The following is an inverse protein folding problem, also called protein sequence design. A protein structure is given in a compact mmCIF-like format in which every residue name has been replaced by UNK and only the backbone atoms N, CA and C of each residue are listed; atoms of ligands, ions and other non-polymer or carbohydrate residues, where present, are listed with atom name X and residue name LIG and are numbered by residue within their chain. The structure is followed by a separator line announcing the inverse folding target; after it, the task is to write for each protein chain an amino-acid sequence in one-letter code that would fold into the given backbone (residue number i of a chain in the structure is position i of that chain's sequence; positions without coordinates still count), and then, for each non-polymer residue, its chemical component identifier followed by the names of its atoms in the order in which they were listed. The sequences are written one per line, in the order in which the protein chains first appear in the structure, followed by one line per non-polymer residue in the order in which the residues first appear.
data_IF_857537748633
#
_entry.id   IF_857537748633
#
_cell.length_a   1.000
_cell.length_b   1.000
_cell.length_c   1.000
_cell.angle_alpha   90.00
_cell.angle_beta   90.00
_cell.angle_gamma   90.00
#
_symmetry.space_group_name_H-M   'P 1'
#
loop_
_entity.id
_entity.type
_entity.pdbx_description
1 polymer ?
#
# COMPACT_ATOMS: atom_id res chain seq x y z
N UNK A 1 22.44 13.17 -40.21
CA UNK A 1 21.95 13.02 -38.84
C UNK A 1 20.60 13.41 -38.74
N UNK A 2 19.06 13.18 -38.30
CA UNK A 2 18.24 13.40 -38.60
C UNK A 2 17.58 14.35 -37.40
N UNK A 3 17.82 15.79 -37.75
CA UNK A 3 17.72 16.41 -36.41
C UNK A 3 16.27 15.93 -35.13
N UNK A 4 15.49 15.01 -36.25
CA UNK A 4 14.14 14.61 -35.17
C UNK A 4 14.10 13.66 -34.43
N UNK A 5 15.44 12.82 -34.85
CA UNK A 5 15.69 11.72 -34.06
C UNK A 5 16.31 12.18 -32.25
N UNK A 6 17.38 13.47 -32.76
CA UNK A 6 17.79 14.00 -31.64
C UNK A 6 16.77 14.82 -30.81
N UNK A 7 15.89 15.62 -31.63
CA UNK A 7 14.62 15.89 -30.64
C UNK A 7 13.65 15.27 -30.00
N UNK A 8 13.44 13.98 -30.25
CA UNK A 8 12.87 13.25 -29.26
C UNK A 8 13.48 12.44 -28.32
N UNK A 9 14.72 12.41 -28.60
CA UNK A 9 15.75 12.00 -27.44
C UNK A 9 15.84 12.87 -26.60
N UNK A 10 15.94 14.37 -26.78
CA UNK A 10 15.85 15.78 -25.87
C UNK A 10 14.70 15.47 -25.75
N UNK A 11 13.33 15.43 -25.62
CA UNK A 11 11.99 15.33 -25.33
C UNK A 11 12.17 14.63 -24.10
N UNK A 12 12.45 13.10 -24.31
CA UNK A 12 12.69 11.96 -23.72
C UNK A 12 13.27 12.49 -22.35
N UNK A 13 14.80 13.49 -22.62
CA UNK A 13 15.60 13.72 -21.32
C UNK A 13 14.93 15.03 -20.52
N UNK A 14 13.81 15.59 -21.08
CA UNK A 14 13.32 16.51 -20.56
C UNK A 14 11.82 15.95 -19.35
N UNK A 15 11.28 14.62 -19.85
CA UNK A 15 10.43 14.07 -18.96
C UNK A 15 10.64 13.19 -18.13
N UNK A 16 12.33 12.96 -18.02
CA UNK A 16 12.53 12.18 -17.37
C UNK A 16 12.63 10.66 -17.53
N UNK A 17 12.39 10.14 -18.88
CA UNK A 17 12.28 8.90 -19.54
C UNK A 17 13.60 7.99 -19.46
N UNK A 18 13.37 6.54 -19.28
CA UNK A 18 13.96 5.34 -18.96
C UNK A 18 15.21 5.24 -20.44
N UNK A 19 16.34 5.32 -20.46
CA UNK A 19 17.04 5.29 -21.82
C UNK A 19 17.59 7.05 -22.30
N UNK A 20 17.03 7.76 -21.89
CA UNK A 20 16.99 8.93 -22.51
C UNK A 20 18.68 9.75 -22.51
N UNK A 21 19.12 8.83 -21.39
CA UNK A 21 20.19 9.39 -20.82
C UNK A 21 21.50 9.04 -21.95
N UNK A 22 21.25 7.46 -22.44
CA UNK A 22 22.31 6.78 -23.38
C UNK A 22 22.00 7.39 -24.48
N UNK A 23 21.39 8.17 -24.88
CA UNK A 23 21.48 9.38 -26.29
C UNK A 23 22.31 10.16 -26.20
N UNK A 24 23.21 10.48 -27.26
CA UNK A 24 24.57 11.52 -27.63
C UNK A 24 23.71 12.33 -27.94
N UNK A 25 23.22 13.28 -27.01
CA UNK A 25 21.90 14.42 -27.14
C UNK A 25 23.17 15.50 -27.21
N UNK A 26 24.04 15.26 -26.10
CA UNK A 26 25.14 16.59 -25.95
C UNK A 26 26.34 16.93 -27.40
N UNK A 27 26.17 16.02 -27.56
CA UNK A 27 27.72 16.21 -28.82
C UNK A 27 26.78 16.54 -29.96
N UNK A 28 25.09 16.58 -30.46
CA UNK A 28 24.55 17.27 -30.98
C UNK A 28 24.49 18.58 -31.21
N UNK A 29 24.59 18.67 -29.97
CA UNK A 29 23.74 20.46 -28.95
C UNK A 29 24.94 21.05 -29.13
N UNK A 30 26.32 20.54 -29.74
CA UNK A 30 27.46 21.01 -29.69
C UNK A 30 27.59 22.07 -31.11
N UNK A 31 27.19 21.14 -32.19
CA UNK A 31 26.70 21.27 -33.33
C UNK A 31 25.72 22.19 -33.91
N UNK A 32 24.85 21.40 -33.97
CA UNK A 32 23.28 21.76 -34.12
C UNK A 32 22.86 23.41 -32.86
N UNK A 33 22.68 24.27 -34.14
CA UNK A 33 22.21 25.54 -33.16
C UNK A 33 20.58 25.51 -33.14
N UNK A 34 20.44 24.59 -34.11
CA UNK A 34 18.24 24.57 -34.38
C UNK A 34 17.92 23.86 -32.94
N UNK A 35 18.62 22.54 -32.69
CA UNK A 35 18.08 22.21 -31.96
C UNK A 35 18.85 22.58 -30.44
N UNK A 36 20.04 23.42 -30.43
CA UNK A 36 19.97 24.19 -28.98
C UNK A 36 18.81 25.05 -28.81
N UNK A 37 18.57 25.56 -29.48
CA UNK A 37 17.55 26.94 -29.62
C UNK A 37 16.08 26.00 -29.39
N UNK A 38 15.90 25.00 -29.70
CA UNK A 38 14.69 24.17 -29.56
C UNK A 38 14.17 23.47 -28.48
N UNK A 39 15.79 22.98 -27.58
CA UNK A 39 15.70 22.23 -26.41
C UNK A 39 15.44 23.83 -25.46
N UNK A 40 16.01 24.63 -25.62
CA UNK A 40 16.47 25.83 -24.56
C UNK A 40 14.89 26.52 -24.38
N UNK A 41 14.15 26.23 -25.40
CA UNK A 41 12.83 26.77 -25.36
C UNK A 41 11.69 26.08 -25.09
N UNK A 42 11.98 24.79 -25.25
CA UNK A 42 11.83 23.37 -24.68
C UNK A 42 11.62 23.53 -22.95
N UNK A 43 12.64 23.62 -22.61
CA UNK A 43 13.01 23.58 -20.94
C UNK A 43 12.47 24.53 -20.30
N UNK A 44 12.11 25.80 -20.99
CA UNK A 44 11.28 27.16 -20.41
C UNK A 44 9.92 26.71 -20.24
N UNK A 45 9.62 26.61 -21.37
CA UNK A 45 8.36 26.14 -21.50
C UNK A 45 7.69 24.66 -20.30
N UNK A 46 8.39 23.64 -19.91
CA UNK A 46 8.53 22.42 -19.13
C UNK A 46 8.64 23.42 -17.66
N UNK A 47 9.91 24.25 -17.68
CA UNK A 47 9.63 24.65 -16.43
C UNK A 47 8.37 25.19 -16.03
N UNK A 48 8.23 26.15 -17.04
CA UNK A 48 6.54 27.04 -16.57
C UNK A 48 5.64 25.93 -16.12
N UNK A 49 5.56 24.95 -17.07
CA UNK A 49 4.29 24.71 -16.75
C UNK A 49 4.27 23.94 -15.55
N UNK A 50 5.17 23.17 -15.42
CA UNK A 50 5.69 22.59 -13.93
C UNK A 50 5.66 23.35 -12.93
N UNK A 51 5.94 24.07 -12.61
CA UNK A 51 6.00 25.00 -11.72
C UNK A 51 4.84 26.20 -12.02
N UNK A 52 3.09 25.75 -11.12
CA UNK A 52 2.71 26.56 -10.80
C UNK A 52 2.95 27.60 -9.49
N UNK A 53 2.64 28.40 -9.49
CA UNK A 53 3.30 29.41 -7.87
C UNK A 53 1.97 29.07 -7.06
N UNK A 54 2.94 28.38 -5.81
CA UNK A 54 2.05 27.97 -4.74
C UNK A 54 0.96 28.80 -4.51
N UNK A 55 -0.46 29.27 -4.86
CA UNK A 55 -0.97 29.76 -4.30
C UNK A 55 -1.25 29.32 -2.59
N UNK A 56 -0.89 30.07 -1.67
CA UNK A 56 -1.24 29.05 -0.63
C UNK A 56 -2.68 28.64 -0.48
N UNK A 57 -2.42 27.11 -0.64
CA UNK A 57 -3.97 26.60 -0.64
C UNK A 57 -4.41 25.80 0.99
N UNK A 58 -5.59 26.14 1.25
CA UNK A 58 -5.73 25.40 2.60
C UNK A 58 -5.01 24.13 2.84
N UNK A 59 -4.13 23.60 4.25
CA UNK A 59 -4.12 23.11 4.93
C UNK A 59 -5.08 21.94 4.38
N UNK A 60 -5.02 20.92 3.90
CA UNK A 60 -5.98 20.17 4.08
C UNK A 60 -5.80 18.65 4.39
N UNK A 61 -3.86 18.30 4.66
CA UNK A 61 -3.23 17.44 5.45
C UNK A 61 -3.94 16.95 6.60
N UNK A 62 -4.40 17.97 7.57
CA UNK A 62 -5.71 16.94 8.66
C UNK A 62 -7.12 16.36 7.98
N UNK A 63 -7.65 16.88 6.98
CA UNK A 63 -8.60 16.29 6.09
C UNK A 63 -7.82 15.02 5.07
N UNK A 64 -6.85 15.07 5.05
CA UNK A 64 -6.29 13.73 4.54
C UNK A 64 -5.74 12.38 5.28
N UNK A 65 -4.94 12.85 6.51
CA UNK A 65 -4.84 12.36 7.13
C UNK A 65 -5.94 11.38 8.26
N UNK A 66 -7.33 12.22 8.14
CA UNK A 66 -8.29 11.54 8.69
C UNK A 66 -9.22 10.93 7.60
N UNK A 67 -8.37 10.53 6.27
CA UNK A 67 -8.69 9.37 5.45
C UNK A 67 -7.81 8.56 5.70
N UNK A 68 -6.70 8.28 5.74
CA UNK A 68 -5.66 7.67 6.28
C UNK A 68 -6.07 6.42 6.75
N UNK A 69 -6.62 5.35 6.76
CA UNK A 69 -6.99 3.98 7.69
C UNK A 69 -5.68 4.14 8.20
N UNK A 70 -6.15 4.18 9.83
CA UNK A 70 -5.36 3.74 10.68
C UNK A 70 -4.48 2.26 10.78
N UNK A 71 -3.05 2.59 11.23
CA UNK A 71 -2.23 1.15 11.04
C UNK A 71 -3.31 0.14 11.76
N UNK A 72 -3.86 -0.43 11.06
CA UNK A 72 -4.54 -2.09 11.62
C UNK A 72 -2.88 -2.99 12.25
N UNK A 73 -3.49 -2.69 13.70
CA UNK A 73 -2.81 -4.30 14.22
C UNK A 73 -3.79 -5.46 13.67
N UNK A 74 -3.11 -6.01 12.83
CA UNK A 74 -3.48 -7.46 12.48
C UNK A 74 -3.40 -8.57 13.81
N UNK A 75 -4.12 -9.07 14.36
CA UNK A 75 -3.92 -9.95 15.56
C UNK A 75 -3.05 -10.93 15.35
N UNK A 76 -1.81 -10.67 15.47
CA UNK A 76 -0.68 -11.17 15.68
C UNK A 76 -0.85 -13.01 15.86
N UNK A 77 -1.56 -13.77 16.58
CA UNK A 77 -2.07 -14.72 16.82
C UNK A 77 -2.54 -15.10 15.62
N UNK A 78 -3.76 -14.63 14.86
CA UNK A 78 -4.04 -14.99 13.45
C UNK A 78 -2.76 -15.59 12.28
N UNK A 79 -2.38 -14.37 12.56
CA UNK A 79 -0.77 -14.66 11.65
C UNK A 79 -0.22 -16.11 11.86
N UNK A 80 0.39 -15.51 13.02
CA UNK A 80 0.36 -17.01 13.85
C UNK A 80 0.25 -18.64 13.90
N UNK A 81 -1.11 -18.88 13.67
CA UNK A 81 -1.88 -19.78 13.61
C UNK A 81 -1.89 -19.96 11.72
N UNK A 82 -2.37 -18.69 11.00
CA UNK A 82 -2.15 -19.01 9.83
C UNK A 82 -1.29 -19.56 9.36
N UNK A 83 0.52 -19.14 9.76
CA UNK A 83 1.44 -20.02 9.46
C UNK A 83 2.03 -21.04 9.72
N UNK A 84 1.27 -21.75 11.11
CA UNK A 84 1.04 -22.94 11.34
C UNK A 84 0.42 -23.94 10.53
N UNK A 85 -0.77 -23.67 10.33
CA UNK A 85 -1.74 -24.50 9.17
C UNK A 85 -0.87 -24.40 7.58
N UNK A 86 -0.22 -23.54 7.28
CA UNK A 86 0.94 -23.57 6.15
C UNK A 86 1.81 -23.89 6.39
N UNK A 87 2.57 -24.37 7.42
CA UNK A 87 3.26 -25.31 7.56
C UNK A 87 3.05 -26.83 7.76
N UNK A 88 2.00 -27.11 8.31
CA UNK A 88 1.05 -28.70 8.98
C UNK A 88 0.82 -28.90 7.44
N UNK A 89 0.34 -28.24 6.43
CA UNK A 89 0.13 -28.07 5.03
C UNK A 89 1.31 -28.62 4.05
N UNK A 90 1.93 -27.89 4.16
CA UNK A 90 3.67 -28.42 3.48
C UNK A 90 4.21 -29.82 4.23
N UNK A 91 3.53 -30.03 5.29
CA UNK A 91 4.00 -31.65 5.94
C UNK A 91 3.24 -32.33 5.23
N UNK A 92 2.11 -32.45 4.97
CA UNK A 92 1.03 -33.55 4.60
C UNK A 92 1.38 -33.10 3.18
N UNK A 93 2.07 -32.16 2.16
CA UNK A 93 2.42 -32.53 0.94
C UNK A 93 4.01 -32.79 1.10
N UNK A 94 4.69 -32.89 1.59
CA UNK A 94 6.00 -33.01 1.79
C UNK A 94 5.75 -35.02 1.54
N UNK A 95 4.75 -35.69 2.97
CA UNK A 95 4.69 -36.44 3.24
C UNK A 95 4.09 -37.83 1.81
N UNK A 96 3.20 -37.03 1.04
CA UNK A 96 2.44 -37.40 -0.03
C UNK A 96 3.54 -37.20 -1.15
N UNK A 97 4.56 -36.43 -1.49
CA UNK A 97 5.66 -36.67 -2.00
C UNK A 97 6.74 -37.88 -1.80
N UNK A 98 6.66 -37.97 -0.60
CA UNK A 98 7.89 -38.72 -0.16
C UNK A 98 7.20 -40.27 -0.75
N UNK A 99 5.86 -40.69 -0.43
CA UNK A 99 5.35 -41.92 -1.22
C UNK A 99 5.45 -41.77 -2.73
N UNK A 100 4.48 -42.23 -3.77
CA UNK A 100 4.39 -41.58 -5.28
C UNK A 100 3.25 -41.18 -5.78
N UNK A 101 2.83 -40.06 -5.20
CA UNK A 101 1.84 -39.15 -5.41
C UNK A 101 2.44 -38.13 -5.96
N UNK A 102 3.09 -38.00 -7.00
CA UNK A 102 3.86 -36.48 -7.30
C UNK A 102 3.21 -35.47 -7.42
N UNK A 103 2.03 -35.77 -8.08
CA UNK A 103 1.39 -34.33 -8.63
C UNK A 103 0.57 -33.71 -7.62
N UNK A 104 -0.21 -34.80 -6.90
CA UNK A 104 -0.89 -33.98 -5.51
C UNK A 104 -0.13 -33.92 -4.27
N UNK A 105 1.02 -34.31 -3.82
CA UNK A 105 1.96 -34.22 -3.13
C UNK A 105 2.23 -32.38 -3.31
N UNK A 106 3.17 -32.52 -4.75
CA UNK A 106 3.28 -31.02 -5.15
C UNK A 106 2.37 -29.55 -4.85
N UNK A 107 1.27 -29.82 -5.20
CA UNK A 107 -0.20 -29.61 -5.49
C UNK A 107 -0.30 -28.79 -3.65
N UNK A 108 -0.23 -29.81 -2.58
CA UNK A 108 -0.21 -29.65 -1.38
C UNK A 108 0.93 -28.29 -0.79
N UNK A 109 2.22 -29.09 -1.20
CA UNK A 109 3.52 -27.83 -0.67
C UNK A 109 2.87 -26.95 -1.46
N UNK A 110 2.39 -26.90 -2.69
CA UNK A 110 2.15 -25.11 -3.45
C UNK A 110 1.01 -23.90 -2.54
N UNK A 111 0.07 -25.13 -1.43
CA UNK A 111 -0.99 -24.62 -1.20
C UNK A 111 -0.34 -24.44 0.12
N UNK A 112 0.55 -24.96 0.85
CA UNK A 112 1.15 -24.66 2.49
C UNK A 112 1.80 -23.47 2.35
N UNK A 113 3.23 -23.41 1.09
CA UNK A 113 3.87 -22.13 0.60
C UNK A 113 2.72 -21.03 1.01
N UNK A 114 1.47 -20.82 0.04
CA UNK A 114 1.14 -19.77 -0.43
C UNK A 114 0.57 -19.15 0.80
N UNK A 115 -0.33 -20.33 1.96
CA UNK A 115 -0.81 -19.79 3.00
C UNK A 115 0.81 -19.21 4.38
N UNK A 116 1.62 -19.69 4.46
CA UNK A 116 2.64 -19.20 4.77
C UNK A 116 3.43 -17.51 4.31
N UNK A 117 3.30 -17.52 3.36
CA UNK A 117 3.71 -16.36 2.68
C UNK A 117 2.50 -15.31 2.64
N UNK A 118 1.07 -15.52 2.75
CA UNK A 118 0.41 -15.26 2.92
C UNK A 118 0.40 -14.74 4.46
N UNK A 119 0.45 -15.48 5.28
CA UNK A 119 1.27 -15.28 7.13
C UNK A 119 2.45 -14.11 7.08
N UNK A 120 3.14 -14.40 6.39
CA UNK A 120 4.46 -13.16 6.11
C UNK A 120 4.59 -12.08 5.92
N UNK A 121 3.79 -11.98 4.76
CA UNK A 121 3.53 -10.76 4.28
C UNK A 121 2.43 -9.58 4.52
N UNK A 122 2.29 -8.01 4.46
CA UNK A 122 1.69 -7.19 5.07
C UNK A 122 0.93 -7.14 3.52
N UNK A 123 0.44 -7.92 2.72
CA UNK A 123 -0.26 -7.53 1.46
C UNK A 123 -1.75 -7.74 1.59
N UNK A 124 -2.46 -6.78 1.15
CA UNK A 124 -4.00 -6.79 1.39
C UNK A 124 -4.58 -8.36 1.00
N UNK A 125 -5.00 -9.12 2.29
CA UNK A 125 -5.60 -10.39 2.50
C UNK A 125 -6.52 -10.61 1.00
N UNK A 126 -7.43 -9.84 0.74
CA UNK A 126 -8.02 -9.48 0.07
C UNK A 126 -7.64 -10.10 -1.75
N UNK A 127 -6.40 -9.62 -1.69
CA UNK A 127 -5.79 -9.79 -3.06
C UNK A 127 -5.94 -11.50 -3.19
N UNK A 128 -5.16 -12.55 -1.98
CA UNK A 128 -4.64 -13.59 -2.33
C UNK A 128 -6.00 -14.65 -1.63
N UNK A 129 -6.83 -13.35 -1.31
CA UNK A 129 -8.38 -14.66 -0.99
C UNK A 129 -8.75 -15.20 -2.40
N UNK A 130 -8.90 -14.98 -3.44
CA UNK A 130 -9.79 -15.77 -4.89
C UNK A 130 -9.08 -16.48 -4.61
N UNK A 131 -7.38 -16.68 -5.09
CA UNK A 131 -6.27 -17.38 -5.53
C UNK A 131 -6.84 -18.51 -4.63
N UNK A 132 -6.53 -18.14 -3.31
CA UNK A 132 -6.62 -19.31 -2.00
C UNK A 132 -7.76 -19.80 -2.09
N UNK A 133 -9.09 -18.92 -2.30
CA UNK A 133 -10.45 -19.88 -2.64
C UNK A 133 -10.61 -20.95 -3.80
N UNK A 134 -9.87 -20.12 -4.72
CA UNK A 134 -9.95 -20.90 -6.00
C UNK A 134 -8.79 -22.79 -5.75
N UNK A 135 -8.10 -22.48 -4.87
CA UNK A 135 -7.50 -23.39 -4.50
C UNK A 135 -7.72 -24.94 -3.45
N UNK A 136 -8.27 -23.78 -2.65
CA UNK A 136 -9.47 -24.70 -1.51
C UNK A 136 -10.30 -25.36 -2.87
N UNK A 137 -10.85 -24.89 -3.61
CA UNK A 137 -12.57 -25.61 -4.22
C UNK A 137 -11.78 -26.76 -5.34
N UNK A 138 -10.59 -26.58 -5.76
CA UNK A 138 -9.76 -27.44 -6.69
C UNK A 138 -9.41 -29.00 -6.08
N UNK A 139 -9.11 -28.50 -4.56
CA UNK A 139 -8.92 -29.63 -3.77
C UNK A 139 -10.51 -30.63 -3.23
N UNK A 140 -11.30 -29.69 -2.93
CA UNK A 140 -12.52 -30.62 -2.42
C UNK A 140 -13.09 -31.19 -3.79
N UNK A 141 -12.98 -30.34 -5.06
CA UNK A 141 -12.94 -31.54 -6.10
C UNK A 141 -12.31 -32.49 -6.23
N UNK A 142 -11.28 -32.18 -6.33
CA UNK A 142 -9.99 -33.84 -6.20
C UNK A 142 -10.15 -34.86 -5.53
N UNK A 143 -10.75 -34.58 -4.08
CA UNK A 143 -11.25 -35.54 -3.18
C UNK A 143 -12.20 -36.30 -3.01
N UNK A 144 -13.95 -35.30 -3.84
CA UNK A 144 -14.55 -36.23 -4.33
C UNK A 144 -14.48 -36.68 -5.62
N UNK A 145 -13.82 -36.14 -6.51
CA UNK A 145 -13.54 -37.48 -7.90
C UNK A 145 -12.52 -38.45 -7.75
N UNK A 146 -11.82 -38.35 -6.74
CA UNK A 146 -10.66 -39.59 -6.62
C UNK A 146 -11.05 -40.45 -5.46
N UNK A 147 -12.21 -40.42 -4.60
CA UNK A 147 -13.11 -41.23 -3.62
C UNK A 147 -12.14 -40.75 -2.17
N UNK A 148 -13.10 -40.30 -1.39
CA UNK A 148 -12.95 -39.36 0.42
C UNK A 148 -11.24 -40.94 0.85
N UNK A 149 -10.53 -40.25 1.16
CA UNK A 149 -9.78 -40.98 2.27
C UNK A 149 -9.62 -39.98 3.04
N UNK A 150 -9.04 -40.63 4.29
CA UNK A 150 -9.11 -40.24 5.64
C UNK A 150 -7.74 -38.80 5.75
N UNK A 151 -6.63 -39.35 5.16
CA UNK A 151 -5.50 -38.07 4.66
C UNK A 151 -6.10 -37.02 3.50
N UNK A 152 -7.00 -37.39 2.89
CA UNK A 152 -7.36 -36.49 1.69
C UNK A 152 -8.19 -35.21 2.76
N UNK A 153 -8.94 -35.81 3.49
CA UNK A 153 -10.13 -35.43 4.30
C UNK A 153 -9.64 -34.14 5.51
N UNK A 154 -8.28 -34.89 5.87
CA UNK A 154 -7.26 -33.67 6.90
C UNK A 154 -6.83 -32.64 6.44
N UNK A 155 -6.36 -33.03 4.74
CA UNK A 155 -6.04 -31.82 4.17
C UNK A 155 -6.29 -30.77 3.76
N UNK A 156 -8.09 -30.99 3.32
CA UNK A 156 -9.26 -30.55 2.95
C UNK A 156 -10.00 -29.50 4.83
N UNK A 157 -9.70 -30.26 5.42
CA UNK A 157 -9.75 -29.81 7.03
C UNK A 157 -8.81 -28.32 7.17
N UNK A 158 -7.85 -28.71 6.89
CA UNK A 158 -7.01 -27.83 7.21
C UNK A 158 -6.62 -26.65 6.21
N UNK A 159 -6.65 -26.86 4.89
CA UNK A 159 -7.00 -25.79 3.51
C UNK A 159 -8.17 -24.89 4.00
N UNK A 160 -9.36 -25.63 4.22
CA UNK A 160 -10.43 -24.85 4.87
C UNK A 160 -10.35 -23.93 5.98
N UNK A 161 -9.62 -24.66 6.92
CA UNK A 161 -9.33 -23.74 8.41
C UNK A 161 -8.23 -22.27 7.66
N UNK A 162 -7.44 -22.64 7.13
CA UNK A 162 -6.52 -21.60 6.37
C UNK A 162 -7.17 -20.59 5.82
N UNK A 163 -7.90 -20.90 5.16
CA UNK A 163 -8.70 -20.14 4.11
C UNK A 163 -10.03 -19.45 5.28
N UNK A 164 -10.65 -19.93 6.36
CA UNK A 164 -11.42 -19.13 7.07
C UNK A 164 -10.40 -17.99 7.67
N UNK A 165 -8.65 -18.57 8.49
CA UNK A 165 -8.36 -17.94 9.21
C UNK A 165 -7.92 -16.41 8.06
N UNK A 166 -8.01 -16.55 6.83
CA UNK A 166 -7.54 -15.55 5.97
C UNK A 166 -8.43 -14.14 5.68
N UNK A 167 -10.13 -15.24 5.63
CA UNK A 167 -11.15 -14.75 5.72
C UNK A 167 -11.32 -13.64 7.15
N UNK A 168 -10.89 -14.25 8.32
CA UNK A 168 -11.01 -13.62 9.40
C UNK A 168 -10.09 -11.89 9.69
N UNK A 169 -8.82 -12.64 8.98
CA UNK A 169 -7.49 -11.40 8.63
C UNK A 169 -8.07 -10.60 8.16
N UNK A 170 -8.67 -10.33 6.54
CA UNK A 170 -8.97 -9.75 5.59
C UNK A 170 -10.39 -8.99 6.41
N UNK A 171 -11.13 -9.97 6.98
CA UNK A 171 -12.26 -8.67 7.83
C UNK A 171 -12.33 -8.25 9.62
N UNK A 172 -11.15 -8.60 9.86
CA UNK A 172 -11.50 -7.57 11.37
C UNK A 172 -11.22 -6.35 10.70
N UNK A 173 -11.91 -5.24 11.11
CA UNK A 173 -11.68 -3.70 10.71
C UNK A 173 -10.74 -3.52 11.82
N UNK A 174 -10.00 -2.31 11.34
CA UNK A 174 -8.47 -1.82 12.14
C UNK A 174 -9.36 -1.80 13.51
N UNK A 175 -8.40 -2.20 14.94
CA UNK A 175 -8.94 -2.10 15.68
C UNK A 175 -8.55 -0.27 16.01
N UNK A 176 -9.20 0.34 15.91
CA UNK A 176 -8.95 1.69 16.78
C UNK A 176 -7.94 1.60 18.09
N UNK A 177 -7.11 1.41 17.73
CA UNK A 177 -6.48 2.05 18.86
C UNK A 177 -6.48 3.55 19.14
N UNK A 178 -7.39 3.95 19.69
CA UNK A 178 -7.63 5.52 20.19
C UNK A 178 -6.26 6.34 20.34
N UNK A 179 -6.18 7.56 19.97
CA UNK A 179 -4.63 8.47 19.80
C UNK A 179 -3.57 7.94 20.72
N UNK A 180 -2.87 7.42 20.66
CA UNK A 180 -1.55 7.14 20.80
C UNK A 180 -1.37 8.14 21.46
N UNK A 181 -1.19 9.03 23.16
CA UNK A 181 -0.69 10.16 23.86
C UNK A 181 0.15 10.72 22.81
N UNK A 182 -0.03 11.92 21.93
CA UNK A 182 0.93 12.48 21.36
C UNK A 182 2.10 12.84 22.27
N UNK A 183 3.44 12.14 22.13
CA UNK A 183 4.29 12.81 22.57
C UNK A 183 4.21 14.22 22.33
N UNK A 184 4.25 14.69 23.39
CA UNK A 184 4.15 16.34 23.16
C UNK A 184 5.51 16.72 22.19
N UNK A 185 5.23 17.50 21.18
CA UNK A 185 6.25 17.87 19.92
C UNK A 185 7.19 18.41 20.46
N UNK A 186 7.64 17.92 20.67
CA UNK A 186 9.16 18.81 21.20
C UNK A 186 10.19 19.42 20.28
N UNK A 187 9.26 19.04 18.67
CA UNK A 187 10.35 19.36 17.36
C UNK A 187 9.10 20.61 16.81
N UNK A 188 8.33 21.29 17.54
CA UNK A 188 7.78 22.70 16.82
C UNK A 188 8.85 22.90 15.99
N UNK A 189 9.33 22.81 14.85
CA UNK A 189 10.64 23.77 14.34
C UNK A 189 9.91 25.35 14.34
N UNK A 190 10.12 25.90 14.64
CA UNK A 190 10.24 27.50 15.07
C UNK A 190 10.54 28.10 13.79
N UNK A 191 9.40 28.19 12.51
CA UNK A 191 9.96 28.98 11.40
C UNK A 191 10.00 30.44 11.85
N UNK A 192 10.81 31.44 11.67
CA UNK A 192 11.56 32.75 11.56
C UNK A 192 9.98 33.35 10.83
N UNK A 193 9.16 34.15 11.98
CA UNK A 193 8.28 34.95 11.25
C UNK A 193 6.78 35.13 12.01
N UNK A 194 6.39 33.70 12.61
CA UNK A 194 5.20 33.70 13.01
C UNK A 194 4.91 34.77 14.19
N UNK A 195 3.85 35.23 14.41
CA UNK A 195 3.86 36.28 15.65
C UNK A 195 3.24 35.81 16.88
N UNK A 196 4.10 36.50 17.65
CA UNK A 196 3.09 35.38 18.81
C UNK A 196 1.46 35.64 19.34
N UNK A 197 1.03 34.67 18.84
CA UNK A 197 -0.40 34.44 19.22
C UNK A 197 -0.62 34.57 21.24
N UNK A 198 -0.93 36.24 21.49
CA UNK A 198 -1.55 36.30 23.00
C UNK A 198 -2.34 35.82 23.10
N UNK A 199 -2.77 34.94 23.48
CA UNK A 199 -4.04 33.88 23.67
C UNK A 199 -4.52 34.32 25.47
N UNK A 200 -3.69 34.96 25.96
CA UNK A 200 -4.27 35.38 27.08
C UNK A 200 -5.30 36.69 27.77
N UNK A 201 -5.57 37.56 26.92
CA UNK A 201 -6.49 39.02 27.20
C UNK A 201 -7.99 38.40 26.45
N UNK A 202 -9.34 37.35 26.61
CA UNK A 202 -10.42 37.99 26.35
C UNK A 202 -11.49 37.31 27.34
N UNK A 203 -11.40 36.88 28.72
CA UNK A 203 -12.46 36.69 29.46
C UNK A 203 -13.81 37.54 29.02
N UNK A 204 -14.88 37.61 28.20
CA UNK A 204 -15.73 38.10 28.19
C UNK A 204 -16.99 37.79 29.53
N UNK A 205 -16.92 38.64 30.05
CA UNK A 205 -17.99 38.47 31.18
C UNK A 205 -19.25 39.15 30.51
N UNK A 206 -20.00 38.41 30.48
CA UNK A 206 -21.35 38.78 30.07
C UNK A 206 -22.08 39.38 31.35
N UNK A 207 -22.27 40.66 31.38
CA UNK A 207 -23.81 40.92 32.88
C UNK A 207 -24.65 41.20 32.36
N UNK A 208 -25.75 40.00 33.14
CA UNK A 208 -27.28 40.70 32.57
C UNK A 208 -27.88 41.37 33.24
N UNK A 209 -27.96 42.34 32.42
CA UNK A 209 -28.60 43.49 33.54
C UNK A 209 -30.59 42.75 33.14
N UNK A 210 -31.08 42.75 34.22
CA UNK A 210 -32.67 42.79 34.97
C UNK A 210 -33.03 43.72 34.81
N UNK A 211 -34.01 43.92 33.51
CA UNK A 211 -34.75 45.32 33.64
C UNK A 211 -36.43 44.98 34.21
N UNK A 212 -36.72 45.05 35.36
CA UNK A 212 -37.90 44.59 35.92
C UNK A 212 -38.68 46.09 35.67
N UNK A 213 -39.99 46.21 34.96
CA UNK A 213 -41.03 47.64 35.01
C UNK A 213 -41.77 47.32 34.91
N UNK A 214 -43.04 47.39 36.04
CA UNK A 214 -44.12 47.28 35.83
C UNK A 214 -44.42 48.60 35.89
N UNK A 215 -45.84 48.70 34.61
CA UNK A 215 -47.33 49.41 35.39
C UNK A 215 -48.48 48.44 34.18
#
# INVERSE_FOLDING_TARGET
MDCEDFREALSARLDDEEGAADHPTDAHLDHCTDCRYWYDAAALITRRTRTSAVVAWPDVSDAVLARVPPRVERPFLVRVALGAVGVLQCGTGLATLAGTAYETGAWQVALGVALVTAAARRLSVTTLLPLLGTLVALLALGEVAGGTNPAGIASLVLATAGLALAVVLGRTPPQDRGPSPSKPAANRLRLPGEPEDNRDSASVVIHETRTAKSA
#
